data_IF_305594797778
#
_entry.id   IF_305594797778
#
_cell.length_a   1.000
_cell.length_b   1.000
_cell.length_c   1.000
_cell.angle_alpha   90.00
_cell.angle_beta   90.00
_cell.angle_gamma   90.00
#
_symmetry.space_group_name_H-M   'P 1'
#
loop_
_entity.id
_entity.type
_entity.pdbx_description
1 polymer ?
#
# COMPACT_ATOMS: atom_id res chain seq x y z
N UNK A 1 -40.09 -9.22 4.75
CA UNK A 1 -38.37 -8.17 4.85
C UNK A 1 -37.42 -8.65 5.15
N UNK A 2 -36.15 -9.15 4.50
CA UNK A 2 -35.41 -9.65 4.86
C UNK A 2 -34.25 -8.80 4.76
N UNK A 3 -33.22 -8.30 5.12
CA UNK A 3 -31.82 -7.61 5.14
C UNK A 3 -30.78 -8.53 4.77
N UNK A 4 -29.77 -7.90 3.77
CA UNK A 4 -28.94 -8.64 3.57
C UNK A 4 -28.02 -7.78 2.73
N UNK A 5 -26.14 -8.36 2.67
CA UNK A 5 -25.21 -7.22 2.22
C UNK A 5 -25.02 -8.17 0.94
N UNK A 6 -25.08 -7.19 -0.21
CA UNK A 6 -25.11 -7.63 -1.52
C UNK A 6 -23.42 -6.43 -2.51
N UNK A 7 -22.04 -7.41 -2.30
CA UNK A 7 -20.88 -6.10 -2.93
C UNK A 7 -21.09 -5.21 -1.38
N UNK A 8 -20.91 -5.69 0.14
CA UNK A 8 -20.86 -5.31 1.29
C UNK A 8 -21.82 -3.56 1.13
N UNK A 9 -23.11 -3.88 0.52
CA UNK A 9 -24.11 -2.87 0.20
C UNK A 9 -25.52 -3.62 0.91
N UNK A 10 -25.95 -2.63 1.99
CA UNK A 10 -27.06 -3.21 2.61
C UNK A 10 -28.53 -2.98 1.28
N UNK A 11 -29.01 -4.41 1.51
CA UNK A 11 -30.31 -4.36 0.41
C UNK A 11 -31.80 -4.88 1.83
N UNK A 12 -32.54 -4.97 0.93
CA UNK A 12 -33.68 -4.90 1.42
C UNK A 12 -34.77 -5.96 0.52
N UNK A 13 -35.18 -7.08 0.57
CA UNK A 13 -35.91 -8.01 -0.58
C UNK A 13 -37.06 -8.40 0.58
N UNK A 14 -38.16 -9.08 -0.38
CA UNK A 14 -39.14 -9.65 0.06
C UNK A 14 -39.08 -11.15 0.82
N UNK A 15 -39.57 -11.96 1.72
CA UNK A 15 -39.45 -13.21 1.60
C UNK A 15 -39.59 -14.07 0.71
N UNK A 16 -39.03 -14.93 0.41
CA UNK A 16 -38.76 -15.95 -0.53
C UNK A 16 -38.47 -15.63 -2.03
N UNK A 17 -37.49 -14.45 -1.83
CA UNK A 17 -36.73 -14.63 -3.12
C UNK A 17 -35.68 -15.05 -3.02
N UNK A 18 -34.97 -15.00 -4.13
CA UNK A 18 -33.75 -15.95 -4.39
C UNK A 18 -32.66 -15.62 -4.72
N UNK A 19 -30.99 -16.44 -4.75
CA UNK A 19 -30.34 -15.34 -5.23
C UNK A 19 -30.22 -15.28 -6.54
N UNK A 20 -30.66 -16.21 -7.70
CA UNK A 20 -30.79 -15.31 -8.60
C UNK A 20 -31.57 -14.20 -9.13
N UNK A 21 -33.03 -13.83 -8.43
CA UNK A 21 -33.65 -13.08 -8.26
C UNK A 21 -32.51 -11.59 -7.67
N UNK A 22 -32.11 -11.61 -6.52
CA UNK A 22 -30.83 -10.51 -6.21
C UNK A 22 -29.89 -10.44 -7.12
N UNK A 23 -29.74 -11.42 -7.72
CA UNK A 23 -28.46 -11.16 -8.79
C UNK A 23 -29.05 -10.15 -10.34
N UNK A 24 -30.16 -10.95 -10.69
CA UNK A 24 -31.06 -10.03 -11.75
C UNK A 24 -31.40 -8.43 -11.54
N UNK A 25 -31.56 -8.21 -10.02
CA UNK A 25 -32.08 -6.65 -8.90
C UNK A 25 -30.80 -5.99 -9.47
N UNK A 26 -29.18 -6.34 -9.03
CA UNK A 26 -28.23 -5.69 -8.31
C UNK A 26 -27.02 -6.14 -9.63
N UNK A 27 -26.86 -7.18 -10.30
CA UNK A 27 -25.77 -7.18 -11.01
C UNK A 27 -26.40 -8.36 -12.15
N UNK A 28 -26.97 -8.17 -13.08
CA UNK A 28 -27.39 -9.22 -13.97
C UNK A 28 -26.25 -9.69 -14.49
N UNK A 29 -25.57 -9.13 -14.92
CA UNK A 29 -24.22 -9.27 -15.63
C UNK A 29 -22.81 -10.25 -15.18
N UNK A 30 -23.52 -10.62 -13.60
CA UNK A 30 -22.77 -11.05 -12.81
C UNK A 30 -22.18 -12.62 -13.57
N UNK A 31 -20.63 -12.89 -13.50
CA UNK A 31 -20.39 -14.17 -13.72
C UNK A 31 -20.02 -15.40 -12.64
N UNK A 32 -19.89 -14.56 -11.33
CA UNK A 32 -19.40 -15.22 -10.33
C UNK A 32 -20.71 -14.61 -9.06
N UNK A 33 -21.23 -15.81 -8.45
CA UNK A 33 -22.15 -16.20 -7.83
C UNK A 33 -21.68 -16.09 -6.14
N UNK A 34 -21.35 -15.65 -4.95
CA UNK A 34 -21.13 -15.80 -3.96
C UNK A 34 -22.31 -15.26 -2.63
N UNK A 35 -22.21 -16.40 -1.73
CA UNK A 35 -22.95 -16.37 -0.63
C UNK A 35 -21.92 -17.19 0.45
N UNK A 36 -22.17 -16.43 1.97
CA UNK A 36 -21.87 -16.74 2.82
C UNK A 36 -20.13 -17.16 3.14
N UNK A 37 -19.54 -16.38 1.61
CA UNK A 37 -18.31 -17.08 1.50
C UNK A 37 -18.24 -18.02 0.37
N UNK A 38 -19.30 -19.03 0.20
CA UNK A 38 -19.43 -19.97 -1.11
C UNK A 38 -19.65 -19.48 -2.43
N UNK A 39 -18.82 -20.25 -3.53
CA UNK A 39 -19.37 -19.82 -4.68
C UNK A 39 -20.42 -20.82 -5.11
N UNK A 40 -21.47 -20.40 -5.67
CA UNK A 40 -22.23 -21.21 -6.20
C UNK A 40 -22.81 -20.63 -8.07
N UNK A 41 -23.20 -22.25 -8.26
CA UNK A 41 -24.71 -21.88 -9.17
C UNK A 41 -25.79 -22.11 -8.80
N UNK A 42 -26.21 -22.79 -7.65
CA UNK A 42 -27.52 -22.96 -7.38
C UNK A 42 -28.22 -21.87 -7.22
N UNK A 43 -29.81 -22.00 -7.30
CA UNK A 43 -30.71 -21.18 -6.71
C UNK A 43 -30.86 -21.24 -5.71
N UNK A 44 -30.98 -20.36 -4.73
CA UNK A 44 -31.30 -21.00 -3.29
C UNK A 44 -32.00 -19.82 -3.04
N UNK A 45 -33.09 -19.79 -1.82
CA UNK A 45 -33.41 -18.86 -0.98
C UNK A 45 -33.03 -18.28 -0.53
N UNK A 46 -32.82 -16.68 0.17
CA UNK A 46 -31.81 -16.28 0.29
C UNK A 46 -32.88 -15.81 2.11
N UNK A 47 -31.64 -15.71 2.77
CA UNK A 47 -32.23 -15.39 4.56
C UNK A 47 -31.59 -13.98 4.65
N UNK A 48 -32.33 -14.14 6.25
CA UNK A 48 -32.02 -12.61 6.95
C UNK A 48 -30.29 -13.10 7.22
N UNK A 49 -29.67 -11.63 6.82
CA UNK A 49 -28.19 -11.70 7.71
C UNK A 49 -27.21 -12.18 6.39
N UNK A 50 -27.79 -12.35 5.02
CA UNK A 50 -27.12 -13.37 4.28
C UNK A 50 -26.15 -12.19 3.60
N UNK A 51 -24.88 -12.79 2.95
CA UNK A 51 -23.70 -11.93 2.52
C UNK A 51 -23.51 -12.51 1.10
N UNK A 52 -23.65 -11.70 -0.03
CA UNK A 52 -23.76 -12.05 -1.66
C UNK A 52 -22.33 -11.37 -2.10
N UNK A 53 -21.56 -11.92 -2.38
CA UNK A 53 -20.81 -11.14 -3.87
C UNK A 53 -21.52 -11.67 -4.96
N UNK A 54 -21.44 -10.39 -5.88
CA UNK A 54 -21.44 -10.73 -7.26
C UNK A 54 -20.49 -9.71 -8.12
N UNK A 55 -19.81 -11.07 -8.43
CA UNK A 55 -18.47 -10.20 -9.43
C UNK A 55 -18.86 -10.90 -11.00
N UNK A 56 -18.37 -9.83 -11.98
CA UNK A 56 -18.48 -9.86 -13.46
C UNK A 56 -17.15 -9.51 -13.42
N UNK A 57 -16.68 -10.64 -14.56
CA UNK A 57 -14.58 -10.69 -14.36
C UNK A 57 -14.61 -9.66 -15.30
N UNK A 58 -13.26 -9.61 -14.79
CA UNK A 58 -12.43 -8.17 -15.92
C UNK A 58 -13.21 -7.00 -16.00
N UNK A 59 -14.33 -6.86 -15.01
CA UNK A 59 -14.90 -5.43 -14.49
C UNK A 59 -14.17 -4.30 -13.67
N UNK A 60 -13.99 -3.34 -13.78
CA UNK A 60 -12.89 -2.14 -13.14
C UNK A 60 -14.23 -1.74 -12.21
N UNK A 61 -14.25 -2.19 -10.99
CA UNK A 61 -14.92 -1.11 -10.49
C UNK A 61 -15.10 -0.08 -10.53
N UNK A 62 -16.10 0.81 -9.97
CA UNK A 62 -16.39 2.21 -10.24
C UNK A 62 -15.53 2.73 -9.15
N UNK A 63 -15.22 4.24 -9.16
CA UNK A 63 -14.48 4.90 -7.95
C UNK A 63 -15.09 4.74 -6.63
N UNK A 64 -16.74 4.85 -6.50
CA UNK A 64 -17.33 4.82 -5.63
C UNK A 64 -17.52 3.42 -5.05
N UNK A 65 -17.41 2.37 -5.95
CA UNK A 65 -17.70 0.95 -5.12
C UNK A 65 -16.18 0.91 -4.97
N UNK A 66 -15.32 0.62 -5.26
CA UNK A 66 -13.92 0.31 -4.83
C UNK A 66 -13.54 0.62 -3.48
N UNK A 67 -14.05 2.32 -3.64
CA UNK A 67 -13.94 3.31 -1.92
C UNK A 67 -14.78 2.41 -1.15
N UNK A 68 -15.85 2.04 -1.64
CA UNK A 68 -16.94 1.23 -0.12
C UNK A 68 -16.40 0.25 -0.35
N UNK A 69 -16.00 -0.94 -1.24
CA UNK A 69 -15.50 -2.29 -0.94
C UNK A 69 -14.12 -1.97 0.27
N UNK A 70 -13.42 -1.36 -0.22
CA UNK A 70 -12.22 -1.02 0.68
C UNK A 70 -12.66 -0.31 2.01
N UNK A 71 -13.44 0.48 1.85
CA UNK A 71 -13.98 0.68 3.86
C UNK A 71 -14.41 -0.41 4.38
N UNK A 72 -15.04 -1.07 3.54
CA UNK A 72 -15.93 -2.11 4.41
C UNK A 72 -15.07 -2.97 5.28
N UNK A 73 -13.65 -3.60 4.70
CA UNK A 73 -12.09 -4.42 4.92
C UNK A 73 -11.40 -3.24 6.24
N UNK A 74 -11.31 -2.47 6.22
CA UNK A 74 -10.85 -1.62 7.10
C UNK A 74 -11.62 -1.30 8.06
N UNK A 75 -10.22 -1.00 9.78
CA UNK A 75 -10.78 -0.70 10.58
C UNK A 75 -11.32 0.65 10.41
N UNK A 76 -13.77 0.85 11.02
CA UNK A 76 -13.87 1.85 11.13
C UNK A 76 -13.56 3.53 11.32
N UNK A 77 -13.66 4.05 10.30
CA UNK A 77 -12.93 5.37 10.35
C UNK A 77 -11.56 5.30 9.43
N UNK A 78 -10.49 4.43 9.68
CA UNK A 78 -9.24 4.60 8.78
C UNK A 78 -9.39 4.90 7.62
N UNK A 79 -10.14 4.68 7.05
CA UNK A 79 -10.22 4.68 5.73
C UNK A 79 -10.73 6.08 5.03
N UNK A 80 -11.46 6.61 5.55
CA UNK A 80 -11.92 8.06 5.66
C UNK A 80 -10.65 9.21 5.97
N UNK A 81 -9.47 8.84 6.79
CA UNK A 81 -8.28 9.44 7.39
C UNK A 81 -7.70 9.20 6.28
N UNK A 82 -6.98 8.00 5.72
CA UNK A 82 -6.32 7.70 4.86
C UNK A 82 -6.12 8.51 3.28
N UNK A 83 -7.77 8.37 3.33
CA UNK A 83 -8.32 9.02 1.97
C UNK A 83 -7.92 10.60 1.80
N UNK A 84 -7.55 10.98 2.79
CA UNK A 84 -7.47 12.50 3.09
C UNK A 84 -5.41 13.19 3.31
N UNK A 85 -5.00 11.63 3.52
CA UNK A 85 -3.86 11.60 3.94
C UNK A 85 -2.93 11.44 2.59
N UNK A 86 -1.08 11.76 2.84
CA UNK A 86 -0.29 11.97 1.81
C UNK A 86 0.83 11.32 2.42
N UNK A 87 1.48 10.58 1.63
CA UNK A 87 2.76 10.21 1.68
C UNK A 87 4.16 10.42 0.46
N UNK A 88 5.04 10.41 0.41
CA UNK A 88 6.24 10.33 -0.49
C UNK A 88 7.73 9.08 0.38
N UNK A 89 7.31 8.47 -0.82
CA UNK A 89 8.92 6.97 -0.60
C UNK A 89 9.38 7.78 -1.72
N UNK A 90 10.80 7.90 -0.95
CA UNK A 90 11.78 8.05 -1.66
C UNK A 90 13.07 7.46 -1.58
N UNK A 91 13.10 6.57 -2.78
CA UNK A 91 14.30 5.41 -3.11
C UNK A 91 12.92 4.02 -3.28
N UNK A 92 12.90 3.66 -4.45
CA UNK A 92 12.23 2.41 -4.98
C UNK A 92 12.59 1.03 -5.13
N UNK A 93 13.57 1.00 -4.25
CA UNK A 93 14.34 -0.32 -4.17
C UNK A 93 13.34 -1.46 -3.41
N UNK A 94 14.29 -2.02 -3.05
CA UNK A 94 13.46 -3.96 -2.37
C UNK A 94 12.37 -3.06 -0.76
N UNK A 95 12.52 -2.20 -0.15
CA UNK A 95 11.39 -1.64 0.62
C UNK A 95 10.86 -0.35 0.19
N UNK A 96 11.17 0.59 -0.85
CA UNK A 96 10.04 1.47 -1.41
C UNK A 96 9.46 0.95 -1.99
N UNK A 97 9.67 0.33 -2.95
CA UNK A 97 8.46 -0.87 -3.97
C UNK A 97 7.62 -1.46 -3.51
N UNK A 98 7.90 -2.21 -1.78
CA UNK A 98 7.33 -3.01 -1.30
C UNK A 98 6.15 -2.04 -0.48
N UNK A 99 6.45 -0.78 -0.05
CA UNK A 99 6.38 0.44 1.06
C UNK A 99 4.81 0.99 0.06
N UNK A 100 5.31 1.25 -1.07
CA UNK A 100 4.52 2.39 -2.30
C UNK A 100 3.12 0.86 -2.71
N UNK A 101 3.43 0.03 -2.87
CA UNK A 101 2.64 -1.25 -2.92
C UNK A 101 1.59 -1.14 -1.82
N UNK A 102 1.88 -1.14 -0.88
CA UNK A 102 1.75 -1.52 0.44
C UNK A 102 -0.06 -0.27 1.10
N UNK A 103 0.48 1.35 0.91
CA UNK A 103 0.13 2.60 1.03
C UNK A 103 -1.26 2.30 -0.23
N UNK A 104 -0.87 2.10 -1.37
CA UNK A 104 -1.93 1.89 -2.48
C UNK A 104 -3.06 1.27 -1.92
N UNK A 105 -2.30 -0.56 -1.37
CA UNK A 105 -3.80 -1.26 -0.89
C UNK A 105 -4.41 -0.57 0.04
N UNK A 106 -3.78 0.13 1.04
CA UNK A 106 -4.37 0.94 2.39
C UNK A 106 -5.51 1.77 1.73
N UNK A 107 -5.44 2.70 0.50
CA UNK A 107 -5.96 3.49 -0.58
C UNK A 107 -6.02 4.74 0.76
N UNK A 108 -4.53 5.27 0.84
CA UNK A 108 -4.01 6.05 0.97
C UNK A 108 -3.89 6.95 -0.25
N UNK A 109 -4.75 8.65 0.08
CA UNK A 109 -5.63 9.34 -1.01
C UNK A 109 -4.32 9.68 -1.94
N UNK A 110 -3.12 10.63 -1.47
CA UNK A 110 -1.87 10.58 -2.31
C UNK A 110 -0.42 10.10 -1.96
N UNK A 111 -0.09 9.26 -3.02
CA UNK A 111 1.55 8.67 -2.66
C UNK A 111 2.11 9.43 -4.34
N UNK A 112 3.65 10.36 -3.70
CA UNK A 112 4.71 10.23 -4.43
C UNK A 112 5.80 9.52 -4.25
N UNK A 113 6.32 8.88 -5.46
CA UNK A 113 7.53 7.81 -5.66
C UNK A 113 8.48 8.79 -6.40
N UNK A 114 9.56 8.57 -6.13
CA UNK A 114 10.44 9.06 -6.07
C UNK A 114 12.01 7.92 -6.40
N UNK A 115 12.44 8.01 -7.57
CA UNK A 115 14.02 7.01 -7.76
C UNK A 115 14.16 7.76 -9.06
N UNK A 116 15.75 7.69 -9.34
CA UNK A 116 16.58 7.96 -10.30
C UNK A 116 16.59 6.68 -11.48
N UNK A 117 16.47 5.27 -10.59
CA UNK A 117 17.46 4.18 -11.70
C UNK A 117 16.04 3.44 -12.51
N UNK A 118 16.81 3.38 -13.04
CA UNK A 118 15.95 1.74 -14.17
C UNK A 118 16.11 0.81 -13.21
N UNK A 119 14.88 -0.53 -14.02
CA UNK A 119 14.63 -1.72 -13.69
C UNK A 119 15.67 -2.65 -13.86
N UNK A 120 16.33 -3.35 -13.04
CA UNK A 120 17.64 -3.96 -13.32
C UNK A 120 17.18 -5.68 -12.98
N UNK A 121 17.97 -6.27 -14.17
CA UNK A 121 17.44 -8.18 -13.90
C UNK A 121 17.81 -8.73 -12.23
N UNK A 122 18.54 -8.34 -11.75
CA UNK A 122 19.39 -8.07 -10.12
C UNK A 122 17.75 -7.69 -9.21
N UNK A 123 17.30 -7.06 -9.70
CA UNK A 123 15.74 -6.14 -8.98
C UNK A 123 14.96 -6.78 -8.59
N UNK A 124 14.48 -7.88 -9.44
CA UNK A 124 13.68 -8.89 -9.50
C UNK A 124 13.53 -10.09 -8.18
N UNK A 125 14.63 -10.01 -7.51
CA UNK A 125 14.94 -11.10 -6.17
C UNK A 125 13.95 -10.24 -5.15
N UNK A 126 13.75 -8.94 -5.04
CA UNK A 126 13.12 -8.42 -3.53
C UNK A 126 12.50 -7.30 -4.49
N UNK A 127 12.62 -6.58 -5.20
CA UNK A 127 11.62 -5.51 -5.57
C UNK A 127 10.48 -6.04 -6.43
N UNK A 128 9.71 -5.21 -6.38
CA UNK A 128 8.42 -5.24 -6.44
C UNK A 128 8.06 -5.02 -8.33
N UNK A 129 8.59 -5.63 -9.46
CA UNK A 129 9.19 -5.15 -10.78
C UNK A 129 8.71 -6.15 -11.27
N UNK A 130 8.08 -7.01 -12.74
CA UNK A 130 8.22 -7.47 -13.29
C UNK A 130 9.10 -7.53 -14.61
N UNK A 131 9.38 -8.45 -15.34
CA UNK A 131 10.06 -9.18 -16.42
C UNK A 131 10.29 -8.28 -17.36
N UNK A 132 8.84 -7.65 -17.53
CA UNK A 132 8.44 -7.13 -18.97
C UNK A 132 8.72 -5.28 -18.27
N UNK A 133 9.08 -5.52 -17.29
CA UNK A 133 9.48 -4.29 -16.89
C UNK A 133 10.92 -3.90 -16.74
N UNK A 134 11.80 -4.94 -17.20
CA UNK A 134 13.41 -4.16 -17.13
C UNK A 134 13.59 -3.20 -18.17
N UNK A 135 14.41 -2.80 -17.46
CA UNK A 135 14.73 -1.03 -18.94
C UNK A 135 13.96 -0.03 -18.54
N UNK A 136 12.92 -0.24 -18.12
CA UNK A 136 11.90 1.24 -17.43
C UNK A 136 12.47 1.94 -16.50
N UNK A 137 12.44 3.08 -16.42
CA UNK A 137 12.18 3.78 -15.04
C UNK A 137 11.29 3.28 -13.99
N UNK A 138 12.44 2.98 -13.17
CA UNK A 138 11.74 2.53 -11.17
C UNK A 138 10.56 3.09 -11.52
N UNK A 139 10.53 4.71 -11.19
CA UNK A 139 8.94 5.30 -11.41
C UNK A 139 7.62 4.93 -12.28
N UNK A 140 8.42 4.98 -13.79
CA UNK A 140 7.41 4.52 -14.62
C UNK A 140 6.96 3.36 -13.97
N UNK A 141 7.46 2.21 -14.08
CA UNK A 141 7.27 0.64 -14.07
C UNK A 141 6.23 0.54 -12.67
N UNK A 142 6.68 1.07 -11.44
CA UNK A 142 5.88 1.02 -9.95
C UNK A 142 4.81 1.67 -10.29
N UNK A 143 4.80 3.01 -11.16
CA UNK A 143 3.32 3.79 -11.07
C UNK A 143 2.51 2.84 -12.27
N UNK A 144 2.89 2.27 -13.33
CA UNK A 144 1.91 1.35 -13.71
C UNK A 144 1.26 0.22 -12.75
N UNK A 145 2.50 -0.34 -12.01
CA UNK A 145 1.65 -1.37 -10.79
C UNK A 145 0.68 -0.98 -10.06
N UNK A 146 0.51 0.55 -9.36
CA UNK A 146 0.25 1.32 -8.22
C UNK A 146 -0.90 1.32 -9.12
N UNK A 147 -1.65 1.64 -10.27
CA UNK A 147 -2.39 2.02 -11.21
C UNK A 147 -3.54 0.63 -11.33
N UNK A 148 -2.76 -0.16 -11.36
CA UNK A 148 -3.54 -1.53 -11.78
C UNK A 148 -4.06 -2.12 -9.86
N UNK A 149 -3.46 -1.51 -8.94
CA UNK A 149 -3.55 -1.82 -7.68
C UNK A 149 -4.99 -1.02 -7.17
N UNK A 150 -4.51 0.22 -7.77
CA UNK A 150 -6.37 0.81 -7.66
C UNK A 150 -5.79 2.13 -8.51
N UNK A 151 -6.84 2.63 -9.21
CA UNK A 151 -6.55 3.71 -10.55
C UNK A 151 -6.91 4.60 -9.93
N UNK A 152 -7.99 5.07 -9.14
CA UNK A 152 -8.38 6.40 -8.42
C UNK A 152 -7.51 6.90 -7.18
N UNK A 153 -6.28 6.72 -6.84
CA UNK A 153 -5.93 7.26 -5.89
C UNK A 153 -5.16 8.22 -6.96
N UNK A 154 -4.57 9.34 -6.01
CA UNK A 154 -3.79 10.17 -6.80
C UNK A 154 -2.46 9.51 -6.47
N UNK A 155 -1.46 9.67 -7.58
CA UNK A 155 -0.24 9.43 -7.89
C UNK A 155 0.64 10.20 -8.35
N UNK A 156 2.07 10.98 -7.98
CA UNK A 156 2.45 11.99 -8.08
C UNK A 156 4.21 10.79 -8.27
N UNK A 157 4.78 11.08 -9.35
CA UNK A 157 6.35 10.45 -9.44
C UNK A 157 7.03 11.18 -10.28
N UNK A 158 8.30 11.01 -9.47
CA UNK A 158 9.96 11.68 -9.93
C UNK A 158 10.78 11.50 -10.27
N UNK A 159 11.22 11.18 -11.46
CA UNK A 159 12.61 10.51 -11.37
C UNK A 159 13.39 11.38 -11.40
N UNK A 160 14.18 12.00 -10.54
CA UNK A 160 15.10 12.43 -9.75
C UNK A 160 16.29 12.04 -9.25
N UNK A 161 17.35 12.63 -8.53
CA UNK A 161 18.39 12.28 -7.86
C UNK A 161 18.21 13.47 -6.53
N UNK A 162 17.69 13.04 -5.41
CA UNK A 162 17.27 13.56 -4.13
C UNK A 162 18.59 13.92 -3.79
N UNK A 163 18.61 15.49 -4.04
CA UNK A 163 20.19 16.21 -3.36
C UNK A 163 19.36 16.59 -1.89
N UNK A 164 20.09 17.77 -1.14
CA UNK A 164 19.97 18.39 0.38
C UNK A 164 19.34 19.28 0.05
N UNK A 165 19.88 20.22 -1.29
CA UNK A 165 18.73 21.51 -1.79
C UNK A 165 17.42 21.17 -1.95
N UNK A 166 17.21 20.06 -2.65
CA UNK A 166 15.84 19.56 -3.26
C UNK A 166 14.62 19.24 -1.48
N UNK A 167 15.43 18.92 -0.86
CA UNK A 167 14.07 18.11 -0.04
C UNK A 167 13.57 19.28 0.33
N UNK A 168 13.23 20.22 0.51
CA UNK A 168 12.09 21.02 0.92
C UNK A 168 11.33 20.90 -0.09
N UNK A 169 11.27 21.13 -1.47
CA UNK A 169 10.58 21.47 -2.93
C UNK A 169 10.16 19.87 -3.13
N UNK A 170 10.87 19.07 -2.83
CA UNK A 170 10.15 17.78 -3.17
C UNK A 170 9.25 17.22 -2.35
N UNK A 171 9.21 17.54 -0.72
CA UNK A 171 8.30 16.81 0.86
C UNK A 171 7.39 17.84 0.99
N UNK A 172 7.47 19.27 0.53
CA UNK A 172 6.43 20.35 0.96
C UNK A 172 5.38 19.77 1.61
N UNK A 173 4.67 18.56 0.90
CA UNK A 173 2.96 19.02 0.60
C UNK A 173 2.38 17.53 1.04
N UNK A 174 3.55 16.46 1.76
CA UNK A 174 3.48 15.55 1.93
C UNK A 174 3.47 15.44 3.52
N UNK A 175 2.71 14.66 4.32
CA UNK A 175 2.46 14.60 5.75
C UNK A 175 3.60 13.59 6.29
N UNK A 176 3.73 12.19 5.90
CA UNK A 176 5.03 11.41 5.98
C UNK A 176 5.93 11.01 4.67
N UNK A 177 6.84 10.76 5.14
CA UNK A 177 8.09 10.72 4.00
C UNK A 177 8.36 9.09 4.94
N UNK A 178 8.75 8.57 3.23
CA UNK A 178 9.41 6.99 3.48
C UNK A 178 10.61 6.74 3.03
N UNK A 179 11.56 6.90 3.63
CA UNK A 179 12.95 7.03 3.09
C UNK A 179 13.44 5.31 3.08
N UNK A 180 14.07 4.92 1.78
CA UNK A 180 14.23 3.47 1.23
C UNK A 180 15.65 3.71 0.40
N UNK A 181 16.69 4.32 1.15
CA UNK A 181 17.74 4.71 0.10
C UNK A 181 18.77 3.00 0.37
N UNK A 182 19.57 2.59 -0.37
CA UNK A 182 20.72 1.88 -0.14
C UNK A 182 21.78 2.13 0.70
N UNK A 183 22.16 3.53 0.19
CA UNK A 183 23.69 4.22 0.76
C UNK A 183 23.10 4.99 1.90
N UNK A 184 23.93 4.80 3.30
CA UNK A 184 24.11 5.29 3.93
C UNK A 184 23.92 7.27 4.19
N UNK A 185 24.81 7.36 3.68
CA UNK A 185 25.09 9.08 3.68
C UNK A 185 23.83 9.66 3.00
N UNK A 186 23.40 9.02 1.87
CA UNK A 186 21.97 9.66 1.34
C UNK A 186 20.81 9.38 2.63
N UNK A 187 20.77 7.98 2.98
CA UNK A 187 20.12 8.01 4.11
C UNK A 187 19.97 9.10 5.28
N UNK A 188 21.21 9.28 5.71
CA UNK A 188 21.73 10.29 7.01
C UNK A 188 21.27 12.07 6.47
N UNK A 189 21.84 11.85 5.28
CA UNK A 189 21.28 13.47 4.64
C UNK A 189 19.75 13.68 4.53
N UNK A 190 19.15 12.76 3.98
CA UNK A 190 17.13 13.20 3.98
C UNK A 190 16.77 13.12 5.04
N UNK A 191 17.12 12.25 6.05
CA UNK A 191 16.81 12.26 7.53
C UNK A 191 16.82 13.31 8.38
N UNK A 192 17.99 13.84 8.62
CA UNK A 192 18.61 14.28 9.09
C UNK A 192 18.09 16.35 8.35
N UNK A 193 18.12 16.24 7.02
CA UNK A 193 17.55 17.57 6.66
C UNK A 193 16.26 17.51 6.66
N UNK A 194 15.15 16.40 6.76
CA UNK A 194 13.78 16.70 6.63
C UNK A 194 13.09 17.04 8.50
N UNK A 195 14.27 16.20 9.40
CA UNK A 195 14.08 16.76 10.76
C UNK A 195 14.46 18.10 10.78
N UNK A 196 15.11 18.46 10.36
CA UNK A 196 15.40 20.16 10.50
C UNK A 196 14.71 20.94 9.65
N UNK A 197 13.81 20.83 8.49
CA UNK A 197 12.83 21.19 7.54
C UNK A 197 11.49 21.47 8.10
N UNK A 198 11.03 20.03 8.52
CA UNK A 198 9.53 19.72 9.09
C UNK A 198 9.86 19.00 10.32
N UNK A 199 9.95 19.56 11.38
CA UNK A 199 9.99 19.02 12.41
C UNK A 199 8.78 18.45 13.09
N UNK A 200 7.82 18.86 12.43
CA UNK A 200 5.99 18.60 12.43
C UNK A 200 5.78 17.30 11.78
N UNK A 201 6.56 17.34 10.82
CA UNK A 201 6.21 15.64 9.93
C UNK A 201 6.66 14.51 9.83
N UNK A 202 6.31 13.32 9.91
CA UNK A 202 6.72 12.40 10.17
C UNK A 202 8.01 11.84 9.01
N UNK A 203 8.80 11.07 9.08
CA UNK A 203 9.68 10.37 8.50
C UNK A 203 10.13 9.18 9.01
N UNK A 204 10.17 8.31 8.26
CA UNK A 204 10.48 6.94 8.67
C UNK A 204 11.37 5.60 7.65
N UNK A 205 12.57 6.00 8.17
CA UNK A 205 13.61 5.46 7.45
C UNK A 205 13.94 3.55 7.61
N UNK A 206 14.66 3.26 7.21
CA UNK A 206 15.41 1.59 7.24
C UNK A 206 16.98 1.45 7.53
N UNK A 207 17.33 0.51 8.56
CA UNK A 207 18.71 0.19 8.89
C UNK A 207 18.84 -1.27 9.05
N UNK A 208 19.96 -1.92 8.74
CA UNK A 208 19.89 -3.33 9.31
C UNK A 208 18.54 -4.25 8.84
N UNK A 209 18.85 -4.12 7.19
CA UNK A 209 17.83 -5.00 6.75
C UNK A 209 18.18 -6.25 6.48
N UNK A 210 19.53 -6.48 6.15
CA UNK A 210 20.22 -7.53 5.06
C UNK A 210 20.05 -8.73 5.94
N UNK A 211 20.59 -9.35 4.88
CA UNK A 211 20.54 -11.57 5.66
C UNK A 211 19.15 -12.07 5.58
N UNK A 212 19.60 -13.65 6.49
CA UNK A 212 18.29 -14.35 6.64
C UNK A 212 18.02 -14.42 7.91
N UNK A 213 18.32 -13.25 9.17
CA UNK A 213 18.07 -13.35 10.90
C UNK A 213 16.74 -13.42 10.66
N UNK A 214 16.17 -13.72 12.03
CA UNK A 214 14.58 -13.41 12.78
C UNK A 214 14.43 -12.35 12.71
N UNK A 215 13.59 -12.68 12.05
CA UNK A 215 12.12 -11.19 11.52
C UNK A 215 11.77 -10.13 12.87
N UNK A 216 12.49 -11.33 14.15
CA UNK A 216 11.85 -10.78 15.57
C UNK A 216 13.25 -9.57 16.02
N UNK A 217 13.77 -9.02 15.59
CA UNK A 217 15.31 -8.47 15.25
C UNK A 217 14.74 -7.16 14.09
N UNK A 218 13.80 -7.35 13.76
CA UNK A 218 13.03 -5.98 12.90
C UNK A 218 12.63 -4.88 13.91
N UNK A 219 13.01 -4.42 14.97
CA UNK A 219 12.68 -3.63 15.55
C UNK A 219 12.76 -2.06 15.18
N UNK A 220 11.31 -1.02 15.79
CA UNK A 220 11.36 0.31 15.64
C UNK A 220 11.93 1.06 16.86
N UNK A 221 12.90 1.94 16.13
CA UNK A 221 13.92 2.75 16.96
C UNK A 221 13.09 4.10 16.49
N UNK A 222 13.12 4.94 17.86
CA UNK A 222 12.78 6.42 17.70
C UNK A 222 13.84 7.53 17.67
N UNK A 223 13.84 8.19 16.61
CA UNK A 223 15.07 8.97 16.78
C UNK A 223 14.60 10.30 17.11
N UNK A 224 14.05 10.94 17.02
CA UNK A 224 12.87 12.39 17.56
C UNK A 224 11.57 12.06 17.48
N UNK A 225 11.18 13.48 17.74
CA UNK A 225 9.66 13.36 18.22
C UNK A 225 8.49 12.40 17.23
N UNK A 226 9.11 13.12 15.23
CA UNK A 226 8.21 12.50 14.33
C UNK A 226 8.94 11.12 13.68
N UNK A 227 10.81 11.01 14.13
CA UNK A 227 11.24 10.65 12.75
C UNK A 227 11.87 9.14 13.62
N UNK A 228 11.56 7.97 13.14
CA UNK A 228 11.72 6.28 13.03
C UNK A 228 12.21 5.45 12.74
N UNK A 229 13.24 4.89 12.57
CA UNK A 229 13.87 3.80 11.94
C UNK A 229 13.53 2.62 12.35
N UNK A 230 13.53 1.87 11.02
CA UNK A 230 13.21 -0.11 11.17
C UNK A 230 14.27 -0.77 10.90
N UNK A 231 14.30 -1.50 11.52
CA UNK A 231 15.28 -2.84 11.35
C UNK A 231 16.33 -3.37 12.50
N UNK A 232 16.99 -3.92 12.57
CA UNK A 232 18.06 -5.06 13.54
C UNK A 232 18.91 -3.58 14.04
N UNK A 233 19.41 -2.40 12.74
CA UNK A 233 20.49 -1.44 12.93
C UNK A 233 21.75 -2.22 12.91
N UNK A 234 22.48 -3.41 12.89
CA UNK A 234 23.60 -4.50 12.43
C UNK A 234 23.86 -4.31 11.60
N UNK A 235 22.60 -5.36 10.79
CA UNK A 235 23.09 -5.93 9.47
C UNK A 235 22.70 -5.03 8.34
N UNK A 236 23.80 -4.57 8.00
CA UNK A 236 23.57 -3.81 6.21
C UNK A 236 23.95 -4.84 5.15
N UNK A 237 23.99 -4.63 4.24
CA UNK A 237 23.98 -5.07 2.64
C UNK A 237 25.48 -4.95 2.70
N UNK A 238 26.08 -6.10 2.18
CA UNK A 238 27.80 -6.11 1.79
C UNK A 238 28.03 -7.49 0.72
N UNK A 239 28.92 -7.42 0.20
CA UNK A 239 29.33 -8.85 0.39
C UNK A 239 29.00 -10.32 0.89
N UNK A 240 28.59 -11.05 0.70
CA UNK A 240 28.18 -12.36 1.29
C UNK A 240 26.99 -12.16 2.39
N UNK A 241 26.88 -10.67 2.53
CA UNK A 241 24.95 -10.81 2.46
C UNK A 241 24.31 -9.49 2.31
N UNK A 242 23.60 -10.23 1.21
CA UNK A 242 22.79 -9.75 0.79
C UNK A 242 21.21 -9.18 0.84
N UNK A 243 20.88 -8.60 0.41
CA UNK A 243 19.03 -8.51 0.80
C UNK A 243 18.20 -9.56 0.27
N UNK A 244 17.23 -10.22 1.41
CA UNK A 244 16.62 -11.07 1.14
C UNK A 244 15.49 -10.26 0.91
N UNK A 245 14.16 -10.69 -0.19
CA UNK A 245 12.66 -10.17 -0.44
C UNK A 245 11.99 -10.91 0.76
N UNK A 246 12.02 -12.03 1.58
CA UNK A 246 11.22 -11.64 3.18
C UNK A 246 11.15 -11.03 4.01
N UNK A 247 12.53 -10.91 4.67
CA UNK A 247 12.84 -9.97 5.25
C UNK A 247 12.54 -8.31 5.24
N UNK A 248 12.79 -7.67 3.56
CA UNK A 248 12.80 -6.83 3.34
C UNK A 248 11.21 -6.50 3.45
N UNK A 249 10.32 -7.63 2.76
CA UNK A 249 9.09 -7.15 2.30
C UNK A 249 8.45 -7.24 3.98
N UNK A 250 9.15 -7.31 5.20
CA UNK A 250 8.92 -7.70 6.63
C UNK A 250 8.90 -6.33 7.19
N UNK A 251 10.20 -5.72 6.54
CA UNK A 251 10.89 -4.50 6.96
C UNK A 251 10.47 -2.89 6.55
N UNK A 252 9.37 -3.52 5.04
CA UNK A 252 8.73 -2.58 4.42
C UNK A 252 6.99 -2.44 4.70
N UNK A 253 6.63 -3.79 5.22
CA UNK A 253 5.57 -3.58 6.37
C UNK A 253 5.61 -2.87 7.83
N UNK A 254 6.27 -3.16 8.43
CA UNK A 254 6.50 -2.33 9.16
C UNK A 254 6.61 -0.78 9.42
N UNK A 255 7.55 -0.43 8.12
CA UNK A 255 7.30 0.94 8.20
C UNK A 255 6.06 1.55 7.63
N UNK A 256 5.52 0.79 6.38
CA UNK A 256 4.08 0.91 5.92
C UNK A 256 3.18 1.22 7.30
N UNK A 257 3.00 0.43 7.72
CA UNK A 257 2.31 0.25 9.22
C UNK A 257 2.45 1.38 10.05
N UNK A 258 4.05 1.76 10.21
CA UNK A 258 3.76 3.13 11.28
C UNK A 258 3.69 4.38 10.27
N UNK A 259 3.46 4.61 9.27
CA UNK A 259 3.07 5.61 8.40
C UNK A 259 1.35 5.44 8.54
N UNK A 260 1.01 4.31 8.45
CA UNK A 260 -0.84 4.47 8.73
C UNK A 260 -0.66 4.64 10.15
N UNK A 261 -0.32 4.10 10.86
CA UNK A 261 -0.49 4.62 12.16
C UNK A 261 -0.60 5.95 12.95
N UNK A 262 0.72 6.29 12.28
CA UNK A 262 1.10 8.27 12.28
C UNK A 262 -0.44 8.75 11.68
N UNK A 263 -0.43 8.25 10.72
CA UNK A 263 -1.78 9.32 10.07
C UNK A 263 -3.26 9.15 10.80
N UNK A 264 -3.58 8.38 11.27
CA UNK A 264 -4.26 8.28 12.17
C UNK A 264 -4.31 8.39 13.76
N UNK A 265 -3.01 9.07 14.24
CA UNK A 265 -3.07 9.45 15.36
C UNK A 265 -2.90 8.34 16.38
N UNK A 266 -2.28 7.19 16.17
CA UNK A 266 -2.11 5.34 16.71
C UNK A 266 -0.55 5.67 17.18
N UNK A 267 0.18 6.65 17.10
CA UNK A 267 1.57 6.75 17.52
C UNK A 267 2.23 7.76 18.57
#
# INVERSE_FOLDING_TARGET
MINITVNEKNFRFGEGKTLFDVKKAVKPDADVVIINGFQTAVDTEINEGDSIALIKKGEIPSRDEMEFLMAARHTPGIHRVLKKSSAAVAGLGGLGSNIAINLARMGLGRIKIIDFDVVEPSNLNRQQYFINQIGKNKVDALFETLRQINPYLEYERENVYITEDKVEEIFLDYQVVLEAFDKAENKAMLIGKFMRVFPEKCIIGASGVAGIYDTKTLGVRKLGENAYIVGDMENEARPGRGLMSTRVAVAAGIQSNLAVRYLTGGL
#
